data_IF_980015094536
#
_entry.id   IF_980015094536
#
_cell.length_a   1.000
_cell.length_b   1.000
_cell.length_c   1.000
_cell.angle_alpha   90.00
_cell.angle_beta   90.00
_cell.angle_gamma   90.00
#
_symmetry.space_group_name_H-M   'P 1'
#
loop_
_entity.id
_entity.type
_entity.pdbx_description
1 polymer ?
#
# COMPACT_ATOMS: atom_id res chain seq x y z
N UNK A 1 8.22 0.21 -15.12
CA UNK A 1 8.73 -1.58 -14.39
C UNK A 1 9.22 -1.09 -13.10
N UNK A 2 8.16 -2.49 -12.44
CA UNK A 2 8.68 -2.77 -11.14
C UNK A 2 10.40 -2.41 -10.52
N UNK A 3 10.23 -1.97 -9.47
CA UNK A 3 11.83 -1.92 -9.02
C UNK A 3 12.11 -3.26 -8.16
N UNK A 4 11.02 -4.19 -7.69
CA UNK A 4 11.23 -4.75 -6.65
C UNK A 4 10.84 -6.11 -7.49
N UNK A 5 10.78 -7.61 -6.76
CA UNK A 5 10.32 -8.78 -7.63
C UNK A 5 9.49 -9.33 -6.10
N UNK A 6 8.76 -10.40 -6.68
CA UNK A 6 7.37 -11.39 -5.78
C UNK A 6 8.72 -11.98 -4.65
N UNK A 7 9.87 -12.15 -4.82
CA UNK A 7 10.47 -12.97 -3.87
C UNK A 7 11.33 -12.30 -2.77
N UNK A 8 11.50 -11.10 -3.09
CA UNK A 8 11.94 -10.12 -2.28
C UNK A 8 10.95 -9.09 -1.38
N UNK A 9 9.71 -9.16 -1.51
CA UNK A 9 8.24 -8.95 -0.98
C UNK A 9 8.13 -9.97 -0.07
N UNK A 10 8.08 -11.11 -0.66
CA UNK A 10 7.69 -12.22 0.24
C UNK A 10 8.77 -12.73 1.45
N UNK A 11 10.21 -12.18 1.42
CA UNK A 11 11.40 -12.51 2.26
C UNK A 11 10.71 -11.29 3.80
N UNK A 12 10.38 -9.93 2.79
CA UNK A 12 10.05 -8.92 4.03
C UNK A 12 8.21 -9.46 4.71
N UNK A 13 8.02 -9.82 3.68
CA UNK A 13 6.48 -10.35 4.82
C UNK A 13 6.33 -11.68 5.67
N UNK A 14 7.91 -12.40 5.12
CA UNK A 14 8.06 -13.88 6.38
C UNK A 14 8.71 -13.25 7.86
N UNK A 15 9.54 -12.18 7.17
CA UNK A 15 9.84 -11.28 8.91
C UNK A 15 8.48 -10.22 9.41
N UNK A 16 7.67 -10.08 8.77
CA UNK A 16 6.23 -9.79 10.27
C UNK A 16 5.38 -11.07 10.32
N UNK A 17 5.94 -12.25 10.14
CA UNK A 17 5.21 -13.27 10.86
C UNK A 17 3.86 -13.94 9.97
N UNK A 18 3.93 -13.49 8.54
CA UNK A 18 3.34 -13.09 7.43
C UNK A 18 3.21 -14.80 7.11
N UNK A 19 2.13 -15.27 7.15
CA UNK A 19 2.11 -16.68 6.73
C UNK A 19 2.04 -16.72 4.72
N UNK A 20 3.01 -16.70 3.94
CA UNK A 20 3.60 -16.36 2.80
C UNK A 20 3.10 -17.86 1.80
N UNK A 21 3.12 -19.01 2.59
CA UNK A 21 3.10 -19.96 1.65
C UNK A 21 2.18 -20.33 1.16
N UNK A 22 0.96 -19.87 1.25
CA UNK A 22 -0.31 -19.69 0.72
C UNK A 22 -0.29 -18.51 -0.20
N UNK A 23 0.55 -17.61 -0.93
CA UNK A 23 0.36 -16.93 -1.90
C UNK A 23 1.15 -17.25 -2.82
N UNK A 24 0.33 -17.37 -4.02
CA UNK A 24 1.27 -17.60 -5.28
C UNK A 24 1.86 -16.32 -5.60
N UNK A 25 2.61 -16.51 -6.61
CA UNK A 25 3.47 -15.58 -7.14
C UNK A 25 3.07 -14.17 -8.13
N UNK A 26 1.89 -14.58 -8.40
CA UNK A 26 1.31 -13.68 -9.03
C UNK A 26 -0.28 -12.76 -8.51
N UNK A 27 0.00 -13.41 -7.51
CA UNK A 27 -0.72 -12.51 -5.85
C UNK A 27 -0.39 -11.43 -5.84
N UNK A 28 1.14 -11.88 -5.12
CA UNK A 28 2.32 -10.79 -5.05
C UNK A 28 2.61 -9.77 -6.13
N UNK A 29 2.55 -9.82 -6.95
CA UNK A 29 2.79 -9.45 -8.21
C UNK A 29 1.60 -8.44 -8.14
N UNK A 30 0.45 -8.96 -7.89
CA UNK A 30 -1.08 -8.18 -8.88
C UNK A 30 -1.40 -7.60 -7.83
N UNK A 31 -1.68 -7.91 -6.21
CA UNK A 31 -2.00 -7.07 -5.06
C UNK A 31 -0.61 -6.42 -4.19
N UNK A 32 0.21 -6.67 -4.50
CA UNK A 32 1.29 -5.91 -4.30
C UNK A 32 2.55 -5.13 -4.93
N UNK A 33 2.38 -5.28 -5.59
CA UNK A 33 3.87 -4.77 -6.44
C UNK A 33 3.17 -3.98 -7.31
N UNK A 34 1.91 -4.39 -8.65
CA UNK A 34 1.59 -3.49 -9.29
C UNK A 34 1.16 -1.83 -8.88
N UNK A 35 0.08 -2.25 -7.34
CA UNK A 35 0.28 -0.85 -7.05
C UNK A 35 0.95 0.01 -6.50
N UNK A 36 2.05 -0.57 -5.75
CA UNK A 36 3.46 0.24 -5.19
C UNK A 36 3.74 0.33 -6.29
N UNK A 37 4.24 0.14 -7.48
CA UNK A 37 5.13 0.79 -8.96
C UNK A 37 4.27 2.00 -8.99
N UNK A 38 2.82 2.07 -9.18
CA UNK A 38 2.13 3.14 -9.49
C UNK A 38 2.09 3.91 -8.03
N UNK A 39 2.11 3.97 -7.39
CA UNK A 39 2.32 5.06 -6.58
C UNK A 39 4.11 5.43 -6.24
N UNK A 40 5.28 4.97 -6.22
CA UNK A 40 6.37 5.23 -6.83
C UNK A 40 6.34 6.15 -7.77
N UNK A 41 5.89 5.67 -9.03
CA UNK A 41 5.99 6.11 -10.25
C UNK A 41 5.91 7.69 -10.22
N UNK A 42 4.21 7.55 -9.62
CA UNK A 42 3.26 8.79 -10.07
C UNK A 42 4.01 10.16 -8.61
N UNK A 43 4.08 9.69 -7.50
CA UNK A 43 4.35 10.45 -6.23
C UNK A 43 6.42 10.71 -6.22
N UNK A 44 6.81 9.46 -6.36
CA UNK A 44 8.17 9.58 -5.65
C UNK A 44 9.14 9.43 -7.08
N UNK A 45 9.11 9.44 -8.33
CA UNK A 45 9.98 9.11 -9.41
C UNK A 45 10.84 10.88 -9.57
N UNK A 46 10.02 11.47 -9.25
CA UNK A 46 10.57 13.26 -9.55
C UNK A 46 10.94 13.61 -8.42
N UNK A 47 11.46 13.24 -7.23
CA UNK A 47 11.61 13.31 -6.03
C UNK A 47 13.06 13.41 -5.66
N UNK A 48 14.02 12.99 -6.71
CA UNK A 48 15.86 13.08 -6.83
C UNK A 48 15.91 12.29 -5.98
N UNK A 49 15.26 11.05 -4.79
CA UNK A 49 15.22 9.76 -4.52
C UNK A 49 16.83 9.32 -5.42
N UNK A 50 17.28 8.07 -4.86
CA UNK A 50 18.03 7.18 -5.05
C UNK A 50 16.72 5.80 -5.99
N UNK A 51 17.97 5.55 -7.13
CA UNK A 51 16.54 3.90 -7.25
C UNK A 51 16.68 2.97 -6.15
N UNK A 52 18.18 2.65 -5.49
CA UNK A 52 17.79 1.91 -4.20
C UNK A 52 16.91 2.23 -3.50
N UNK A 53 16.52 3.39 -3.27
CA UNK A 53 15.53 3.76 -2.02
C UNK A 53 14.24 4.13 -2.69
N UNK A 54 14.08 4.24 -3.87
CA UNK A 54 12.62 3.74 -4.27
C UNK A 54 12.57 2.61 -4.50
N UNK A 55 13.05 1.59 -4.82
CA UNK A 55 13.30 0.10 -4.98
C UNK A 55 12.84 -0.36 -3.83
N UNK A 56 13.34 0.22 -2.45
CA UNK A 56 13.27 -0.35 -0.98
C UNK A 56 11.70 0.49 -0.30
N UNK A 57 11.48 1.60 -1.17
CA UNK A 57 9.88 2.13 -0.71
C UNK A 57 9.18 1.20 -1.45
N UNK A 58 9.27 0.83 -2.57
CA UNK A 58 8.24 0.17 -3.77
C UNK A 58 8.11 -1.39 -2.99
N UNK A 59 9.06 -2.05 -2.39
CA UNK A 59 9.08 -3.21 -1.64
C UNK A 59 8.41 -3.13 -0.45
N UNK A 60 8.51 -1.91 0.20
CA UNK A 60 7.31 -1.62 1.43
C UNK A 60 6.18 -1.75 1.56
N UNK A 61 5.54 -1.12 0.30
CA UNK A 61 4.61 -0.48 -0.36
C UNK A 61 3.63 -1.77 -0.33
N UNK A 62 4.21 -2.75 -1.31
CA UNK A 62 3.84 -3.99 -1.62
C UNK A 62 3.25 -4.94 -0.67
N UNK A 63 4.45 -4.45 0.44
CA UNK A 63 4.25 -5.52 1.16
C UNK A 63 2.79 -5.15 2.44
N UNK A 64 2.98 -3.73 2.27
CA UNK A 64 1.71 -2.89 2.70
C UNK A 64 -0.09 -3.31 2.48
N UNK A 65 0.28 -3.05 0.95
CA UNK A 65 -0.94 -3.82 0.16
C UNK A 65 -1.17 -4.90 0.60
N UNK A 66 -0.22 -5.92 0.80
CA UNK A 66 -0.97 -7.65 0.75
C UNK A 66 -1.02 -7.60 2.00
N UNK A 67 -0.59 -6.85 3.43
CA UNK A 67 -0.88 -7.19 4.54
C UNK A 67 -2.41 -6.29 4.98
N UNK A 68 -2.76 -5.31 3.93
CA UNK A 68 -3.87 -4.70 4.25
C UNK A 68 -5.16 -5.08 3.57
N UNK A 69 -4.81 -5.91 2.68
CA UNK A 69 -6.24 -6.45 1.87
C UNK A 69 -6.52 -7.87 2.74
N UNK A 70 -6.50 -7.68 3.73
CA UNK A 70 -7.35 -9.11 4.48
C UNK A 70 -6.84 -9.91 4.02
N UNK A 71 -6.38 -11.61 5.24
CA UNK A 71 -5.98 -12.97 4.50
C UNK A 71 -7.36 -13.55 4.08
N UNK A 72 -8.18 -13.50 4.28
CA UNK A 72 -8.96 -14.00 4.11
C UNK A 72 -9.70 -13.81 2.77
N UNK A 73 -8.95 -12.94 2.28
CA UNK A 73 -9.87 -12.37 0.63
C UNK A 73 -8.59 -12.90 -0.12
N UNK A 74 -7.38 -12.72 -0.24
CA UNK A 74 -6.13 -13.14 -1.07
C UNK A 74 -6.32 -14.95 -1.01
N UNK A 75 -6.74 -15.35 -0.13
CA UNK A 75 -7.54 -16.93 0.28
C UNK A 75 -8.65 -17.44 -0.71
N UNK A 76 -9.13 -16.69 -0.71
CA UNK A 76 -10.68 -16.64 -1.15
C UNK A 76 -10.45 -16.42 -3.24
N UNK A 77 -9.41 -15.54 -3.04
CA UNK A 77 -9.36 -15.03 -4.54
C UNK A 77 -8.19 -16.03 -5.51
N UNK A 78 -7.23 -17.16 -4.42
CA UNK A 78 -6.57 -18.52 -4.95
C UNK A 78 -7.74 -19.82 -5.50
N UNK A 79 -9.30 -19.66 -4.52
CA UNK A 79 -10.32 -20.72 -4.59
C UNK A 79 -11.01 -19.92 -5.62
N UNK A 80 -11.61 -18.61 -5.76
CA UNK A 80 -12.81 -18.22 -6.70
C UNK A 80 -12.10 -17.69 -7.95
N UNK A 81 -10.70 -18.01 -8.50
CA UNK A 81 -10.46 -18.08 -9.59
C UNK A 81 -10.85 -18.38 -10.96
N UNK A 82 -12.44 -18.97 -10.00
CA UNK A 82 -13.20 -20.01 -11.66
C UNK A 82 -14.01 -18.41 -12.02
N UNK A 83 -14.66 -17.46 -11.05
CA UNK A 83 -15.89 -16.23 -11.26
C UNK A 83 -15.44 -15.13 -11.44
N UNK A 84 -15.34 -14.73 -11.97
CA UNK A 84 -15.18 -13.00 -12.53
C UNK A 84 -16.25 -12.23 -11.24
N UNK A 85 -15.06 -11.60 -10.65
CA UNK A 85 -15.45 -9.92 -9.90
C UNK A 85 -14.62 -9.08 -9.48
N UNK A 86 -14.57 -8.11 -9.99
CA UNK A 86 -13.63 -6.85 -10.00
C UNK A 86 -14.29 -6.67 -8.42
N UNK A 87 -14.07 -7.23 -7.51
CA UNK A 87 -13.96 -6.46 -6.20
C UNK A 87 -13.09 -5.14 -5.55
N UNK A 88 -13.33 -3.75 -5.52
CA UNK A 88 -13.19 -2.55 -5.76
C UNK A 88 -12.79 -3.07 -3.92
N UNK A 89 -11.37 -2.83 -3.23
CA UNK A 89 -11.08 -3.45 -2.07
C UNK A 89 -10.94 -1.49 -1.32
N UNK A 90 -11.89 -0.87 -1.21
CA UNK A 90 -11.76 0.25 -0.42
C UNK A 90 -12.46 -0.15 0.95
N UNK A 91 -11.06 -0.44 1.28
CA UNK A 91 -10.78 -1.56 2.82
C UNK A 91 -10.98 0.50 3.69
N UNK A 92 -11.53 0.30 5.03
CA UNK A 92 -12.25 1.17 5.78
C UNK A 92 -10.91 1.79 6.45
N UNK A 93 -10.32 2.91 6.02
CA UNK A 93 -9.73 4.31 6.12
C UNK A 93 -9.79 4.56 7.55
N UNK A 94 -8.70 4.55 8.30
CA UNK A 94 -8.31 5.62 9.35
C UNK A 94 -7.02 5.79 9.95
N UNK A 95 -6.31 4.72 9.58
CA UNK A 95 -4.51 4.46 9.84
C UNK A 95 -3.59 4.60 8.83
N UNK A 96 -4.34 4.50 7.31
CA UNK A 96 -3.62 4.24 5.80
C UNK A 96 -2.74 3.73 5.91
N UNK A 97 -1.19 4.03 5.62
CA UNK A 97 -0.17 3.49 5.42
C UNK A 97 0.66 2.82 6.76
N UNK A 98 0.32 4.06 7.87
CA UNK A 98 0.51 3.18 9.28
C UNK A 98 -0.23 1.98 9.82
N UNK A 99 -1.36 1.55 9.34
CA UNK A 99 -1.77 0.41 9.55
C UNK A 99 -0.83 -0.79 9.52
N UNK A 100 -0.09 -0.53 8.98
CA UNK A 100 1.19 -1.96 9.12
C UNK A 100 2.68 -1.52 9.39
N UNK A 101 3.43 -2.71 9.73
CA UNK A 101 4.48 -2.41 10.06
C UNK A 101 5.08 -2.26 8.55
N UNK A 102 5.00 -2.61 7.54
CA UNK A 102 5.70 -2.69 6.85
C UNK A 102 5.12 -1.58 6.02
N UNK A 103 4.31 -0.64 5.69
CA UNK A 103 3.91 0.96 5.87
C UNK A 103 4.38 1.96 6.33
N UNK A 104 4.45 2.08 7.70
CA UNK A 104 5.35 2.53 8.76
C UNK A 104 6.73 2.19 7.76
N UNK A 105 7.55 1.31 7.84
CA UNK A 105 8.38 1.24 6.98
C UNK A 105 8.59 2.17 5.64
N UNK A 106 8.00 2.72 4.73
CA UNK A 106 7.81 2.82 3.35
C UNK A 106 7.86 4.33 3.94
N UNK A 107 7.12 4.50 4.88
CA UNK A 107 6.47 6.37 4.98
C UNK A 107 8.41 6.56 5.94
N UNK A 108 8.95 5.86 6.53
CA UNK A 108 10.41 6.24 6.88
C UNK A 108 11.79 6.59 5.73
N UNK A 109 11.07 5.50 4.95
CA UNK A 109 12.51 5.51 4.03
C UNK A 109 12.02 6.42 2.43
N UNK A 110 10.94 6.87 2.68
CA UNK A 110 10.57 7.98 1.64
C UNK A 110 11.08 9.29 2.36
N UNK A 111 12.23 9.98 1.88
CA UNK A 111 12.74 11.37 2.39
C UNK A 111 11.72 12.41 1.42
N UNK A 112 10.74 11.99 0.96
CA UNK A 112 10.55 13.38 -0.22
C UNK A 112 9.35 13.74 1.02
N UNK A 113 8.73 12.45 2.10
CA UNK A 113 7.46 13.26 3.00
C UNK A 113 6.13 12.66 2.23
N UNK A 114 6.35 12.56 0.85
CA UNK A 114 5.60 12.86 0.31
C UNK A 114 3.93 11.15 0.55
N UNK A 115 4.67 10.07 1.06
CA UNK A 115 4.12 8.90 1.48
C UNK A 115 3.10 9.78 2.95
N UNK A 116 4.26 10.36 4.20
CA UNK A 116 3.55 10.62 5.37
C UNK A 116 2.40 12.00 5.16
N UNK A 117 2.06 12.36 3.82
CA UNK A 117 1.18 13.18 3.35
C UNK A 117 0.05 13.09 3.00
N UNK A 118 0.18 11.87 2.28
CA UNK A 118 -1.19 10.83 1.65
C UNK A 118 -1.95 10.58 2.99
N UNK A 119 -1.30 10.20 4.38
CA UNK A 119 -1.63 9.60 5.19
C UNK A 119 -2.33 10.64 6.03
N UNK A 120 -2.39 11.71 5.79
CA UNK A 120 -2.93 12.77 6.69
C UNK A 120 -4.52 12.70 6.09
N UNK A 121 -5.34 12.90 7.25
CA UNK A 121 -7.08 13.31 6.71
C UNK A 121 -7.12 14.62 6.02
N UNK A 122 -7.88 14.71 5.14
CA UNK A 122 -8.10 15.79 4.53
C UNK A 122 -8.85 16.68 5.38
N UNK A 123 -7.95 18.49 5.57
CA UNK A 123 -8.80 19.13 6.47
C UNK A 123 -9.91 19.47 6.16
N UNK A 124 -11.06 19.25 7.07
CA UNK A 124 -12.26 19.48 6.77
C UNK A 124 -12.64 21.08 7.15
N UNK A 125 -12.81 21.89 6.69
CA UNK A 125 -12.99 23.27 7.36
C UNK A 125 -14.40 23.29 7.33
N UNK A 126 -14.73 22.74 8.73
CA UNK A 126 -16.28 23.39 9.35
C UNK A 126 -16.71 24.60 9.09
N UNK A 127 -16.89 25.39 8.68
CA UNK A 127 -17.20 26.66 8.88
C UNK A 127 -18.32 26.94 9.76
N UNK A 128 -18.44 27.65 10.80
CA UNK A 128 -19.49 27.70 11.44
C UNK A 128 -20.84 28.75 11.19
N UNK A 129 -21.62 28.25 10.28
CA UNK A 129 -22.75 28.91 10.17
C UNK A 129 -23.27 29.92 11.23
N UNK A 130 -22.30 31.26 10.76
CA UNK A 130 -22.67 33.18 10.99
C UNK A 130 -24.19 33.22 10.48
N UNK A 131 -25.06 32.40 11.65
CA UNK A 131 -26.86 32.87 11.57
C UNK A 131 -26.81 34.51 12.13
N UNK A 132 -26.59 35.25 10.89
CA UNK A 132 -26.71 36.39 10.81
C UNK A 132 -28.22 36.84 10.24
N UNK A 133 -29.11 37.67 11.47
CA UNK A 133 -30.59 38.36 11.19
C UNK A 133 -31.10 37.53 12.27
N UNK A 134 -31.97 38.61 12.81
CA UNK A 134 -32.59 39.83 13.15
C UNK A 134 -32.55 40.06 14.78
#
# INVERSE_FOLDING_TARGET
MARTTPDAVRAELERTDFPTADLSTEQIQTVGIDPATLDVDELLANTGQSDDRLKLVERYLAGHNILSSGIDDLRQTTSERTDREQKSYAGEFGEGLRSTTLGQKAIRADRSGKLADMDKPVATIDVPSTKGGR
#
